data_IF_807056398215
#
_entry.id   IF_807056398215
#
_cell.length_a   1.000
_cell.length_b   1.000
_cell.length_c   1.000
_cell.angle_alpha   90.00
_cell.angle_beta   90.00
_cell.angle_gamma   90.00
#
_symmetry.space_group_name_H-M   'P 1'
#
loop_
_entity.id
_entity.type
_entity.pdbx_description
1 polymer ?
#
# COMPACT_ATOMS: atom_id res chain seq x y z
N UNK A 1 -10.09 -30.24 -31.96
CA UNK A 1 -10.63 -28.71 -32.26
C UNK A 1 -11.37 -27.96 -31.11
N UNK A 2 -12.41 -29.85 -29.97
CA UNK A 2 -13.01 -29.32 -28.96
C UNK A 2 -12.10 -29.63 -27.66
N UNK A 3 -10.97 -30.00 -27.76
CA UNK A 3 -9.94 -29.99 -26.74
C UNK A 3 -9.35 -28.95 -26.43
N UNK A 4 -8.75 -28.30 -27.81
CA UNK A 4 -7.78 -27.15 -28.05
C UNK A 4 -8.86 -26.17 -27.04
N UNK A 5 -9.84 -26.17 -27.98
CA UNK A 5 -11.16 -24.86 -27.20
C UNK A 5 -11.63 -24.76 -25.73
N UNK A 6 -11.36 -25.76 -25.12
CA UNK A 6 -11.39 -26.50 -23.74
C UNK A 6 -9.82 -26.18 -23.09
N UNK A 7 -9.09 -26.69 -23.79
CA UNK A 7 -7.32 -26.37 -22.91
C UNK A 7 -7.21 -24.64 -22.54
N UNK A 8 -7.89 -23.93 -24.18
CA UNK A 8 -7.78 -22.42 -24.24
C UNK A 8 -8.94 -21.70 -23.00
N UNK A 9 -9.71 -22.28 -22.94
CA UNK A 9 -11.07 -21.62 -21.99
C UNK A 9 -10.49 -22.09 -20.71
N UNK A 10 -9.98 -22.89 -19.82
CA UNK A 10 -9.53 -23.37 -18.63
C UNK A 10 -8.34 -22.02 -18.67
N UNK A 11 -6.98 -22.14 -19.70
CA UNK A 11 -5.92 -21.06 -19.74
C UNK A 11 -6.91 -19.98 -19.01
N UNK A 12 -7.80 -19.40 -19.58
CA UNK A 12 -7.99 -17.89 -19.32
C UNK A 12 -9.12 -17.95 -17.92
N UNK A 13 -9.76 -19.13 -17.51
CA UNK A 13 -10.33 -19.26 -16.00
C UNK A 13 -9.45 -18.80 -15.15
N UNK A 14 -8.11 -19.78 -15.27
CA UNK A 14 -6.95 -19.39 -14.55
C UNK A 14 -6.20 -18.51 -14.10
N UNK A 15 -6.07 -17.66 -15.67
CA UNK A 15 -5.22 -16.44 -15.51
C UNK A 15 -6.76 -15.43 -14.81
N UNK A 16 -7.83 -15.11 -15.15
CA UNK A 16 -8.68 -14.69 -14.43
C UNK A 16 -8.88 -14.73 -12.88
N UNK A 17 -8.92 -16.22 -12.05
CA UNK A 17 -8.74 -16.25 -10.84
C UNK A 17 -7.25 -15.55 -10.62
N UNK A 18 -6.32 -15.82 -10.96
CA UNK A 18 -4.70 -14.95 -10.36
C UNK A 18 -4.93 -14.14 -10.26
N UNK A 19 -5.67 -13.08 -11.27
CA UNK A 19 -5.79 -11.54 -11.13
C UNK A 19 -6.60 -11.45 -10.10
N UNK A 20 -8.07 -11.89 -10.28
CA UNK A 20 -8.72 -11.85 -8.99
C UNK A 20 -8.07 -12.06 -7.61
N UNK A 21 -7.24 -12.94 -7.53
CA UNK A 21 -6.72 -13.59 -6.11
C UNK A 21 -5.54 -12.15 -6.02
N UNK A 22 -4.59 -11.87 -7.00
CA UNK A 22 -3.74 -10.34 -6.71
C UNK A 22 -4.08 -9.12 -6.23
N UNK A 23 -5.57 -8.49 -6.36
CA UNK A 23 -6.01 -7.49 -6.24
C UNK A 23 -7.07 -7.79 -4.60
N UNK A 24 -7.26 -8.59 -4.53
CA UNK A 24 -7.70 -9.33 -3.22
C UNK A 24 -6.51 -9.18 -1.83
N UNK A 25 -5.43 -9.89 -2.65
CA UNK A 25 -4.13 -9.64 -2.15
C UNK A 25 -4.32 -8.11 -1.63
N UNK A 26 -3.68 -7.24 -2.38
CA UNK A 26 -3.45 -6.42 -2.28
C UNK A 26 -3.96 -5.46 -1.36
N UNK A 27 -6.03 -5.84 -1.70
CA UNK A 27 -6.86 -5.25 -0.81
C UNK A 27 -6.84 -5.72 0.53
N UNK A 28 -6.27 -6.59 1.10
CA UNK A 28 -6.13 -7.24 2.03
C UNK A 28 -4.72 -6.93 2.84
N UNK A 29 -3.83 -6.68 1.99
CA UNK A 29 -2.19 -6.09 2.71
C UNK A 29 -2.70 -4.59 3.28
N UNK A 30 -3.81 -4.07 2.74
CA UNK A 30 -3.95 -2.31 3.20
C UNK A 30 -5.22 -2.53 4.57
N UNK A 31 -5.37 -3.62 4.93
CA UNK A 31 -5.79 -4.17 6.11
C UNK A 31 -5.06 -4.69 7.26
N UNK A 32 -3.19 -4.78 7.26
CA UNK A 32 -2.52 -4.95 7.92
C UNK A 32 -2.69 -3.90 8.97
N UNK A 33 -2.26 -4.27 9.91
CA UNK A 33 -2.04 -3.40 11.19
C UNK A 33 -1.24 -2.63 11.34
N UNK A 34 -0.18 -2.29 10.91
CA UNK A 34 0.53 -1.08 10.63
C UNK A 34 -0.08 -0.23 9.86
N UNK A 35 -0.46 -0.69 8.61
CA UNK A 35 -1.28 0.51 7.74
C UNK A 35 -2.77 0.65 8.33
N UNK A 36 -3.97 0.30 8.88
CA UNK A 36 -4.44 1.01 9.61
C UNK A 36 -4.29 2.05 10.70
N UNK A 37 -3.00 1.58 11.46
CA UNK A 37 -2.53 2.81 12.53
C UNK A 37 -1.76 3.84 11.69
N UNK A 38 -1.45 3.90 10.32
CA UNK A 38 -1.33 4.62 9.73
C UNK A 38 -2.04 5.59 9.39
N UNK A 39 -3.18 4.85 8.41
CA UNK A 39 -4.71 5.38 8.19
C UNK A 39 -5.38 6.11 9.04
N UNK A 40 -5.41 5.83 10.63
CA UNK A 40 -6.49 6.04 11.19
C UNK A 40 -5.62 7.38 11.65
N UNK A 41 -4.29 7.84 12.17
CA UNK A 41 -3.41 8.66 12.26
C UNK A 41 -3.62 9.89 11.27
N UNK A 42 -3.37 9.47 10.23
CA UNK A 42 -3.45 10.79 8.95
C UNK A 42 -5.05 10.91 8.67
N UNK A 43 -6.30 10.68 9.09
CA UNK A 43 -8.05 10.81 9.09
C UNK A 43 -8.62 11.67 10.02
N UNK A 44 -7.63 10.85 11.25
CA UNK A 44 -8.27 10.99 12.44
C UNK A 44 -8.42 12.84 13.09
N UNK A 45 -7.62 13.41 12.19
CA UNK A 45 -8.23 14.60 12.20
C UNK A 45 -8.87 15.76 11.29
N UNK A 46 -9.61 14.98 9.96
CA UNK A 46 -9.78 15.19 9.09
C UNK A 46 -11.91 15.44 9.19
N UNK A 47 -12.11 16.69 9.36
CA UNK A 47 -13.60 17.08 9.40
C UNK A 47 -14.31 16.14 7.99
N UNK A 48 -13.66 16.57 6.81
CA UNK A 48 -13.81 16.10 5.77
C UNK A 48 -13.53 14.85 4.90
N UNK A 49 -14.72 13.71 4.96
CA UNK A 49 -14.58 12.58 4.50
C UNK A 49 -14.53 12.75 3.05
N UNK A 50 -14.41 13.52 1.90
CA UNK A 50 -13.84 13.40 0.90
C UNK A 50 -12.02 13.72 0.89
N UNK A 51 -11.79 14.63 2.04
CA UNK A 51 -10.41 14.59 2.21
C UNK A 51 -9.62 13.09 2.71
N UNK A 52 -10.36 13.02 3.39
CA UNK A 52 -9.34 11.68 4.21
C UNK A 52 -9.39 10.66 3.02
N UNK A 53 -10.91 10.50 2.42
CA UNK A 53 -10.48 9.56 1.40
C UNK A 53 -9.46 9.62 0.27
N UNK A 54 -9.21 10.92 -0.39
CA UNK A 54 -8.05 11.56 -0.92
C UNK A 54 -6.56 11.46 0.06
N UNK A 55 -6.54 11.78 1.38
CA UNK A 55 -5.09 11.13 1.63
C UNK A 55 -4.96 10.03 1.49
N UNK A 56 -6.36 8.74 1.85
CA UNK A 56 -5.87 7.10 1.42
C UNK A 56 -5.28 7.09 0.03
N UNK A 57 -6.46 7.47 -0.77
CA UNK A 57 -5.31 7.39 -2.24
C UNK A 57 -4.10 7.94 -2.17
N UNK A 58 -4.14 8.80 -1.95
CA UNK A 58 -2.47 9.19 -2.18
C UNK A 58 -1.59 8.61 -1.30
N UNK A 59 -1.46 8.44 -0.28
CA UNK A 59 -0.81 7.54 0.69
C UNK A 59 -0.68 5.82 -0.27
N UNK A 60 -1.70 5.60 -0.90
CA UNK A 60 -1.96 4.00 -1.72
C UNK A 60 -0.99 4.41 -2.73
N UNK A 61 -0.99 5.79 -3.80
CA UNK A 61 -0.39 5.98 -4.38
C UNK A 61 1.10 6.17 -4.30
N UNK A 62 1.39 6.37 -3.03
CA UNK A 62 2.90 6.43 -2.83
C UNK A 62 3.64 5.34 -2.47
N UNK A 63 2.55 4.42 -1.54
CA UNK A 63 2.96 3.17 -1.34
C UNK A 63 3.31 2.02 -2.68
N UNK A 64 2.37 2.11 -3.44
CA UNK A 64 2.63 1.17 -4.72
C UNK A 64 3.92 2.07 -5.44
N UNK A 65 3.88 3.23 -5.41
CA UNK A 65 5.01 3.32 -6.30
C UNK A 65 6.27 3.09 -5.51
N UNK A 66 6.65 3.08 -4.03
CA UNK A 66 7.81 2.50 -4.25
C UNK A 66 8.09 0.85 -4.03
N UNK A 67 6.70 -0.07 -4.17
CA UNK A 67 7.03 -1.08 -4.25
C UNK A 67 7.21 -1.49 -6.07
N UNK A 68 6.48 -0.42 -6.45
CA UNK A 68 6.85 -1.06 -8.01
C UNK A 68 8.06 -1.02 -8.32
N UNK A 69 8.90 0.60 -7.98
CA UNK A 69 10.44 1.13 -7.84
C UNK A 69 11.29 0.06 -7.63
N UNK A 70 10.91 -0.72 -6.30
CA UNK A 70 11.95 -1.61 -6.00
C UNK A 70 11.73 -2.88 -6.78
N UNK A 71 10.26 -3.55 -7.18
CA UNK A 71 10.26 -4.43 -8.42
C UNK A 71 11.08 -4.39 -9.44
N UNK A 72 10.84 -2.83 -9.71
CA UNK A 72 11.54 -2.37 -11.12
C UNK A 72 13.20 -2.90 -10.74
N UNK A 73 13.99 -2.61 -9.39
CA UNK A 73 15.61 -2.88 -9.69
C UNK A 73 15.98 -4.39 -9.24
N UNK A 74 14.66 -4.83 -8.40
CA UNK A 74 15.10 -6.19 -8.78
C UNK A 74 14.55 -7.40 -9.58
N UNK A 75 13.48 -7.43 -10.29
CA UNK A 75 12.80 -8.02 -11.19
C UNK A 75 13.71 -7.49 -12.68
N UNK A 76 13.71 -6.29 -12.74
CA UNK A 76 14.19 -6.01 -14.33
C UNK A 76 15.50 -5.66 -14.34
N UNK A 77 16.15 -5.04 -13.25
CA UNK A 77 17.76 -5.01 -13.55
C UNK A 77 18.56 -6.13 -12.62
N UNK A 78 17.56 -6.88 -12.20
CA UNK A 78 18.12 -8.15 -11.15
C UNK A 78 19.29 -7.72 -10.22
N UNK A 79 18.82 -6.74 -9.22
CA UNK A 79 19.69 -6.16 -8.34
C UNK A 79 18.71 -6.83 -7.20
N UNK A 80 19.92 -7.34 -6.22
CA UNK A 80 19.50 -8.27 -5.44
C UNK A 80 19.82 -7.01 -3.72
N UNK A 81 18.67 -7.21 -3.38
CA UNK A 81 18.51 -6.07 -1.87
C UNK A 81 18.83 -7.23 -0.87
N UNK A 82 19.54 -8.03 0.27
CA UNK A 82 19.49 -8.63 1.37
C UNK A 82 18.12 -8.21 2.16
N UNK A 83 17.88 -9.73 2.67
CA UNK A 83 17.03 -9.41 3.88
C UNK A 83 17.11 -8.33 5.32
N UNK A 84 18.24 -7.72 5.24
CA UNK A 84 18.91 -7.34 6.41
C UNK A 84 18.68 -5.88 6.08
N UNK A 85 18.45 -5.50 4.75
CA UNK A 85 17.98 -4.21 3.96
C UNK A 85 16.50 -3.95 4.36
N UNK A 86 16.19 -4.67 4.45
CA UNK A 86 14.08 -4.65 4.33
C UNK A 86 13.84 -4.99 6.11
N UNK A 87 14.50 -5.91 6.59
CA UNK A 87 14.54 -5.65 8.08
C UNK A 87 14.73 -4.04 8.71
N UNK A 88 15.51 -3.73 7.96
CA UNK A 88 15.67 -2.02 8.39
C UNK A 88 14.99 -1.61 8.15
N UNK A 89 14.21 -1.47 6.87
CA UNK A 89 13.25 -0.61 6.40
C UNK A 89 12.16 -1.01 7.07
N UNK A 90 11.72 -2.04 7.74
CA UNK A 90 10.51 -2.13 8.19
C UNK A 90 11.02 -2.30 9.84
N UNK A 91 11.87 -1.72 10.34
CA UNK A 91 12.31 -1.13 11.88
C UNK A 91 12.36 0.87 11.33
N UNK A 92 12.60 1.01 10.59
CA UNK A 92 12.52 2.40 9.92
C UNK A 92 10.92 2.98 10.41
N UNK A 93 10.29 2.14 9.18
CA UNK A 93 8.88 1.93 9.28
C UNK A 93 7.97 2.20 10.60
N UNK A 94 8.27 1.24 11.54
CA UNK A 94 8.47 1.15 12.77
C UNK A 94 8.33 2.58 13.56
N UNK A 95 9.35 2.83 13.57
CA UNK A 95 9.74 4.21 14.12
C UNK A 95 9.16 5.07 13.44
N UNK A 96 8.58 5.81 12.38
CA UNK A 96 8.17 6.56 11.62
C UNK A 96 6.36 6.10 12.51
N UNK A 97 6.24 5.27 12.40
CA UNK A 97 4.80 4.90 12.91
C UNK A 97 4.52 5.97 14.35
N UNK A 98 5.80 5.32 15.30
CA UNK A 98 5.87 5.97 16.91
C UNK A 98 5.52 7.08 17.14
N UNK A 99 6.69 7.76 15.95
CA UNK A 99 6.59 9.22 15.93
C UNK A 99 5.50 10.02 15.51
N UNK A 100 4.99 9.37 14.58
CA UNK A 100 3.45 9.49 14.04
C UNK A 100 2.77 9.62 14.84
N UNK A 101 2.73 8.74 15.94
CA UNK A 101 1.67 8.46 17.05
C UNK A 101 1.76 9.74 18.07
N UNK A 102 2.98 9.58 18.84
CA UNK A 102 3.69 10.63 19.53
C UNK A 102 3.41 11.79 19.24
N UNK A 103 3.40 12.24 18.22
CA UNK A 103 2.82 13.77 17.14
C UNK A 103 1.74 13.92 17.31
N UNK A 104 0.75 12.57 17.41
CA UNK A 104 -0.54 13.18 17.66
C UNK A 104 -0.84 13.52 19.13
N UNK A 105 -0.46 12.69 19.93
CA UNK A 105 -0.71 12.58 21.25
C UNK A 105 -0.42 13.83 21.72
N UNK A 106 0.89 14.11 21.27
CA UNK A 106 1.52 15.39 21.59
C UNK A 106 0.13 16.70 20.93
N UNK A 107 -0.13 17.03 20.24
CA UNK A 107 -0.56 17.74 19.11
C UNK A 107 -2.14 17.66 19.52
N UNK A 108 -2.90 16.75 20.46
CA UNK A 108 -4.16 16.44 21.27
C UNK A 108 -3.93 17.18 22.84
N UNK A 109 -3.17 17.09 23.37
CA UNK A 109 -2.88 17.46 24.96
C UNK A 109 -2.28 19.14 24.64
N UNK A 110 -1.42 19.36 23.51
CA UNK A 110 -0.54 20.31 24.12
C UNK A 110 -0.94 21.42 23.05
N UNK A 111 -1.51 21.35 22.00
CA UNK A 111 -1.66 22.41 21.00
C UNK A 111 -2.96 22.56 20.56
N UNK A 112 -3.89 23.57 21.51
CA UNK A 112 -5.28 23.88 21.02
C UNK A 112 -4.96 23.84 19.15
N UNK A 113 -6.13 23.35 18.44
CA UNK A 113 -6.40 22.88 17.24
C UNK A 113 -6.91 24.23 16.42
N UNK A 114 -5.93 25.11 15.95
CA UNK A 114 -5.42 25.58 14.86
C UNK A 114 -6.06 25.00 13.27
N UNK A 115 -6.86 25.12 12.41
CA UNK A 115 -7.33 24.35 11.27
C UNK A 115 -6.53 24.95 10.38
N UNK A 116 -5.04 24.94 10.20
CA UNK A 116 -4.60 25.02 9.14
C UNK A 116 -4.70 24.44 8.22
N UNK A 117 -5.31 24.28 6.77
CA UNK A 117 -5.46 23.54 5.70
C UNK A 117 -3.77 23.46 5.10
N UNK A 118 -3.34 22.71 5.83
CA UNK A 118 -2.37 22.35 5.11
C UNK A 118 -1.68 21.75 4.27
N UNK A 119 -1.39 21.10 3.24
CA UNK A 119 -1.41 20.22 1.99
C UNK A 119 -1.00 18.33 2.46
N UNK A 120 -1.78 18.12 3.01
CA UNK A 120 -1.65 16.79 3.89
C UNK A 120 -1.67 16.00 3.19
N UNK A 121 -2.41 15.83 1.21
CA UNK A 121 -2.11 14.84 0.73
C UNK A 121 -0.72 14.63 0.39
N UNK A 122 0.14 15.45 0.45
CA UNK A 122 1.13 15.29 -0.53
C UNK A 122 2.25 15.08 1.06
N UNK A 123 1.67 15.03 2.37
CA UNK A 123 2.15 14.18 3.42
C UNK A 123 2.07 12.55 3.70
N UNK A 124 0.27 12.42 2.95
CA UNK A 124 -0.20 11.33 3.01
C UNK A 124 0.78 10.24 1.75
N UNK A 125 1.04 10.94 1.11
CA UNK A 125 1.74 10.45 -0.15
C UNK A 125 3.52 10.65 0.33
N UNK A 126 3.72 11.08 0.79
CA UNK A 126 5.49 10.84 1.26
C UNK A 126 5.33 9.71 2.51
N UNK A 127 4.45 9.64 3.59
CA UNK A 127 4.44 8.44 4.57
C UNK A 127 3.99 7.56 3.71
N UNK A 128 3.19 7.27 2.70
CA UNK A 128 2.85 5.90 1.41
C UNK A 128 4.45 5.46 0.91
N UNK A 129 4.96 6.69 0.65
CA UNK A 129 6.99 6.03 -0.30
C UNK A 129 7.38 5.31 0.98
N UNK A 130 7.59 5.97 1.93
CA UNK A 130 8.15 5.15 3.31
C UNK A 130 7.62 4.09 3.78
N UNK A 131 6.44 4.11 3.97
CA UNK A 131 6.05 2.34 4.35
C UNK A 131 5.66 1.57 3.43
N UNK A 132 6.07 2.04 1.79
CA UNK A 132 6.18 1.24 0.65
C UNK A 132 7.58 0.24 0.94
N UNK A 133 8.61 0.69 1.26
CA UNK A 133 9.72 0.08 1.25
C UNK A 133 9.79 -0.87 2.16
N UNK A 134 9.06 -1.23 3.52
CA UNK A 134 8.81 -1.93 4.62
C UNK A 134 8.21 -3.15 3.79
N UNK A 135 7.03 -3.46 3.50
CA UNK A 135 6.41 -3.91 2.84
C UNK A 135 6.72 -4.30 1.61
N UNK A 136 7.64 -4.05 0.37
CA UNK A 136 8.38 -4.84 -0.54
C UNK A 136 8.91 -5.25 -0.77
N UNK A 137 10.08 -6.03 0.57
CA UNK A 137 10.40 -7.21 0.45
C UNK A 137 9.83 -8.51 -0.31
N UNK A 138 9.14 -8.63 0.60
CA UNK A 138 8.28 -10.10 0.97
C UNK A 138 7.30 -10.33 -0.04
N UNK A 139 6.87 -9.01 -0.69
CA UNK A 139 5.94 -9.18 -1.97
C UNK A 139 6.75 -9.32 -2.42
N UNK A 140 8.12 -8.76 -2.99
CA UNK A 140 9.39 -8.92 -4.68
C UNK A 140 9.34 -10.14 -4.36
N UNK A 141 9.80 -10.59 -3.48
CA UNK A 141 10.82 -11.90 -3.37
C UNK A 141 9.65 -12.82 -3.78
N UNK A 142 7.98 -12.79 -3.22
CA UNK A 142 7.26 -13.98 -3.56
C UNK A 142 6.98 -13.53 -5.48
N UNK A 143 6.70 -12.59 -5.85
CA UNK A 143 7.08 -12.28 -7.06
C UNK A 143 7.77 -13.28 -8.23
N UNK A 144 8.73 -12.77 -7.75
CA UNK A 144 10.08 -13.26 -8.10
C UNK A 144 9.51 -14.61 -8.58
N UNK A 145 10.05 -15.40 -7.57
CA UNK A 145 9.11 -16.63 -7.16
C UNK A 145 8.37 -17.87 -7.77
N UNK A 146 7.64 -16.56 -8.10
CA UNK A 146 6.77 -17.28 -9.10
C UNK A 146 6.12 -16.96 -10.44
N UNK A 147 6.64 -15.83 -10.72
CA UNK A 147 6.30 -15.62 -12.11
C UNK A 147 7.64 -15.45 -13.80
N UNK A 148 7.13 -16.42 -14.81
CA UNK A 148 8.01 -16.45 -15.62
C UNK A 148 9.35 -15.78 -16.26
N UNK A 149 8.56 -13.96 -16.26
CA UNK A 149 8.95 -13.44 -16.99
C UNK A 149 9.09 -12.10 -15.85
N UNK A 150 9.89 -11.14 -16.50
CA UNK A 150 10.28 -9.74 -15.53
C UNK A 150 8.90 -9.16 -15.71
N UNK A 151 8.39 -9.23 -17.05
CA UNK A 151 6.96 -8.26 -17.46
C UNK A 151 5.85 -8.87 -16.70
N UNK A 152 5.70 -10.13 -16.31
CA UNK A 152 4.64 -10.75 -15.62
C UNK A 152 5.14 -10.52 -14.24
N UNK A 153 5.88 -10.51 -13.67
CA UNK A 153 6.17 -10.04 -12.27
C UNK A 153 6.00 -8.69 -11.63
N UNK A 154 6.02 -7.28 -12.86
CA UNK A 154 6.31 -6.32 -12.54
C UNK A 154 4.24 -5.48 -12.85
N UNK A 155 3.56 -6.49 -14.02
CA UNK A 155 2.67 -6.48 -13.95
C UNK A 155 1.55 -7.35 -12.68
N UNK A 156 2.26 -8.17 -12.07
CA UNK A 156 1.06 -8.60 -10.72
C UNK A 156 1.80 -7.72 -9.62
N UNK A 157 2.72 -7.03 -9.56
CA UNK A 157 3.16 -5.40 -8.44
C UNK A 157 2.20 -4.48 -9.16
N UNK A 158 1.85 -3.96 -10.35
CA UNK A 158 0.61 -3.07 -10.06
C UNK A 158 -1.03 -3.48 -9.87
N UNK A 159 -1.17 -4.78 -10.34
CA UNK A 159 -2.47 -5.17 -10.27
C UNK A 159 -2.63 -5.52 -8.49
N UNK A 160 -1.84 -6.23 -7.72
CA UNK A 160 -1.42 -5.61 -5.88
C UNK A 160 -1.94 -4.30 -6.27
N UNK A 161 -0.91 -3.68 -6.44
CA UNK A 161 -0.99 -2.24 -6.11
C UNK A 161 -2.30 -1.49 -6.06
N UNK A 162 -3.31 -1.73 -7.48
CA UNK A 162 -4.32 -1.25 -7.70
C UNK A 162 -5.29 -1.88 -6.24
N UNK A 163 -5.43 -2.86 -5.78
CA UNK A 163 -6.02 -3.48 -4.91
C UNK A 163 -5.67 -3.04 -3.59
N UNK A 164 -4.00 -2.43 -3.13
CA UNK A 164 -3.90 -1.66 -2.25
C UNK A 164 -4.39 -0.16 -2.02
N UNK A 165 -4.13 0.46 -3.48
CA UNK A 165 -5.06 1.53 -3.57
C UNK A 165 -6.42 1.11 -3.04
N UNK A 166 -7.10 0.85 -3.44
CA UNK A 166 -8.59 0.67 -3.31
C UNK A 166 -8.79 0.27 -1.54
N UNK A 167 -7.87 -0.80 -1.25
CA UNK A 167 -8.28 -1.22 0.59
C UNK A 167 -7.63 0.55 1.23
N UNK A 168 -6.72 0.82 0.94
CA UNK A 168 -6.22 2.13 1.55
C UNK A 168 -7.34 3.30 1.40
N UNK A 169 -8.11 4.01 0.69
CA UNK A 169 -9.29 4.35 0.30
C UNK A 169 -10.21 4.06 1.21
N UNK A 170 -10.37 2.87 1.06
CA UNK A 170 -11.78 1.82 1.94
C UNK A 170 -11.45 2.20 3.75
N UNK A 171 -10.13 2.17 3.67
CA UNK A 171 -10.03 1.90 5.21
C UNK A 171 -9.95 3.52 5.43
N UNK A 172 -9.31 4.48 4.93
CA UNK A 172 -9.62 6.05 5.07
C UNK A 172 -11.02 6.58 5.29
N UNK A 173 -11.63 5.83 4.39
CA UNK A 173 -13.05 5.42 4.50
C UNK A 173 -13.77 5.81 6.06
N UNK A 174 -13.71 4.11 6.10
CA UNK A 174 -13.92 3.44 7.02
C UNK A 174 -14.00 4.66 8.81
N UNK A 175 -12.24 4.33 8.87
CA UNK A 175 -11.61 5.24 9.48
C UNK A 175 -12.58 6.51 10.46
N UNK A 176 -12.40 7.38 9.23
CA UNK A 176 -13.07 8.51 9.07
C UNK A 176 -14.40 8.94 9.56
N UNK A 177 -15.66 7.97 9.81
CA UNK A 177 -16.58 8.11 10.09
C UNK A 177 -16.74 8.39 11.14
N UNK A 178 -16.05 8.19 12.10
CA UNK A 178 -16.20 9.13 13.37
C UNK A 178 -15.73 10.51 13.97
N UNK A 179 -14.93 10.90 12.66
CA UNK A 179 -14.40 12.09 13.11
C UNK A 179 -15.26 13.07 12.41
N UNK A 180 -15.83 12.86 11.38
CA UNK A 180 -16.83 13.63 9.91
C UNK A 180 -17.99 13.71 10.94
N UNK A 181 -18.74 15.00 10.56
CA UNK A 181 -19.82 15.76 11.06
C UNK A 181 -20.81 16.01 9.77
#
# INVERSE_FOLDING_TARGET
MIISYLKSHISNLKKMFKIFLTIYSGLEHAFEADHLLAVNTLVSHRENLKQSMKDGIYWGIGHTATIFFIGILMIGFKFQIGEEVFKNFEAGVGVMLIILGLYRVFKLYFLKEHSHTHNTSRAAFGVGLIHGLAGSGALVVLVISQMKTPLEGLMYILIFGLGSIFGMFLAAYLFSIPYTK
#
